data_IF_608804659139
#
_entry.id   IF_608804659139
#
_cell.length_a   1.000
_cell.length_b   1.000
_cell.length_c   1.000
_cell.angle_alpha   90.00
_cell.angle_beta   90.00
_cell.angle_gamma   90.00
#
_symmetry.space_group_name_H-M   'P 1'
#
loop_
_entity.id
_entity.type
_entity.pdbx_description
1 polymer ?
#
# COMPACT_ATOMS: atom_id res chain seq x y z
N UNK A 1 9.58 -27.22 -6.22
CA UNK A 1 10.31 -26.25 -6.99
C UNK A 1 11.09 -25.03 -5.70
N UNK A 2 12.29 -25.32 -5.52
CA UNK A 2 12.64 -24.00 -4.87
C UNK A 2 12.75 -22.87 -5.60
N UNK A 3 11.66 -21.57 -5.49
CA UNK A 3 11.93 -20.32 -5.54
C UNK A 3 13.23 -19.73 -5.27
N UNK A 4 13.62 -19.00 -6.65
CA UNK A 4 15.16 -18.23 -6.39
C UNK A 4 14.72 -17.09 -5.73
N UNK A 5 15.40 -16.56 -4.92
CA UNK A 5 15.17 -14.47 -4.70
C UNK A 5 15.16 -14.25 -5.49
N UNK A 6 14.48 -13.32 -5.88
CA UNK A 6 14.42 -12.31 -6.90
C UNK A 6 15.38 -11.75 -7.06
N UNK A 7 16.08 -10.86 -8.37
CA UNK A 7 16.99 -9.94 -8.50
C UNK A 7 16.22 -8.37 -7.90
N UNK A 8 16.93 -7.87 -7.10
CA UNK A 8 16.59 -6.30 -6.55
C UNK A 8 15.64 -5.34 -7.58
N UNK A 9 16.67 -5.58 -8.69
CA UNK A 9 15.58 -4.95 -9.68
C UNK A 9 14.60 -5.42 -10.22
N UNK A 10 14.43 -6.62 -10.18
CA UNK A 10 13.11 -7.04 -9.96
C UNK A 10 12.10 -7.04 -8.95
N UNK A 11 12.46 -7.18 -7.87
CA UNK A 11 11.84 -6.43 -6.81
C UNK A 11 11.43 -5.19 -6.99
N UNK A 12 11.77 -4.42 -7.01
CA UNK A 12 11.76 -2.60 -7.22
C UNK A 12 10.62 -2.91 -8.54
N UNK A 13 11.23 -3.04 -9.12
CA UNK A 13 9.77 -3.27 -10.48
C UNK A 13 8.93 -3.45 -10.49
N UNK A 14 8.79 -4.65 -9.28
CA UNK A 14 6.90 -5.61 -9.16
C UNK A 14 6.51 -4.49 -8.37
N UNK A 15 7.62 -3.93 -7.42
CA UNK A 15 6.44 -3.50 -6.16
C UNK A 15 5.85 -4.10 -4.83
N UNK A 16 5.92 -5.10 -4.69
CA UNK A 16 5.60 -6.40 -4.00
C UNK A 16 4.19 -7.24 -4.78
N UNK A 17 4.55 -6.72 -6.08
CA UNK A 17 3.24 -7.33 -7.11
C UNK A 17 1.38 -6.88 -6.35
N UNK A 18 1.57 -6.23 -5.65
CA UNK A 18 -0.03 -5.56 -4.82
C UNK A 18 -1.11 -5.69 -6.35
N UNK A 19 -2.64 -6.20 -6.24
CA UNK A 19 -3.06 -6.35 -7.16
C UNK A 19 -4.43 -4.97 -6.05
N UNK A 20 -4.66 -4.20 -6.92
CA UNK A 20 -5.76 -3.10 -6.30
C UNK A 20 -7.10 -3.69 -6.19
N UNK A 21 -7.55 -4.29 -5.01
CA UNK A 21 -8.35 -5.35 -4.37
C UNK A 21 -9.67 -4.95 -5.13
N UNK A 22 -10.21 -3.63 -5.25
CA UNK A 22 -11.72 -2.18 -4.95
C UNK A 22 -11.64 -3.00 -7.12
N UNK A 23 -10.50 -2.32 -7.84
CA UNK A 23 -10.63 -2.04 -9.19
C UNK A 23 -10.07 -2.91 -10.06
N UNK A 24 -9.12 -4.18 -9.25
CA UNK A 24 -8.22 -4.65 -10.18
C UNK A 24 -7.15 -4.05 -10.78
N UNK A 25 -6.74 -2.59 -10.95
CA UNK A 25 -6.00 -1.77 -11.03
C UNK A 25 -4.25 -2.62 -10.93
N UNK A 26 -3.38 -2.78 -12.24
CA UNK A 26 -2.26 -3.78 -11.43
C UNK A 26 -0.71 -2.54 -10.79
N UNK A 27 -1.49 -1.14 -11.30
CA UNK A 27 -0.37 -0.03 -10.90
C UNK A 27 -1.06 0.46 -9.83
N UNK A 28 -0.89 0.70 -8.51
CA UNK A 28 -1.53 1.25 -7.21
C UNK A 28 -2.34 2.70 -7.25
N UNK A 29 -3.75 3.04 -6.68
CA UNK A 29 -4.29 4.37 -7.06
C UNK A 29 -3.39 5.12 -6.30
N UNK A 30 -3.55 6.88 -6.01
CA UNK A 30 -2.89 7.38 -5.78
C UNK A 30 -3.89 8.06 -4.68
N UNK A 31 -3.31 7.57 -3.23
CA UNK A 31 -4.53 8.49 -1.92
C UNK A 31 -4.50 9.87 -1.61
N UNK A 32 -4.79 10.83 -2.65
CA UNK A 32 -4.52 12.17 -2.41
C UNK A 32 -5.17 12.77 -1.56
N UNK A 33 -6.34 11.94 -0.46
CA UNK A 33 -6.93 12.48 0.70
C UNK A 33 -6.10 12.60 1.80
N UNK A 34 -5.89 13.84 2.56
CA UNK A 34 -5.94 14.09 3.65
C UNK A 34 -6.85 13.56 4.81
N UNK A 35 -8.13 13.09 5.11
CA UNK A 35 -8.51 12.61 6.25
C UNK A 35 -9.36 11.20 5.22
N UNK A 36 -10.05 10.58 6.05
CA UNK A 36 -10.82 9.04 6.22
C UNK A 36 -12.27 9.12 6.54
N UNK A 37 -13.21 8.50 6.22
CA UNK A 37 -14.30 7.89 6.84
C UNK A 37 -14.40 7.22 8.43
N UNK A 38 -14.91 7.64 9.29
CA UNK A 38 -15.24 7.46 10.53
C UNK A 38 -16.18 6.41 10.35
N UNK A 39 -16.19 5.52 11.18
CA UNK A 39 -16.76 4.39 11.78
C UNK A 39 -18.45 5.39 12.51
N UNK A 40 -19.77 4.84 12.42
CA UNK A 40 -20.96 5.71 13.28
C UNK A 40 -20.83 6.12 14.39
N UNK A 41 -20.06 5.31 15.01
CA UNK A 41 -19.28 6.03 16.58
C UNK A 41 -18.08 7.08 16.59
N UNK A 42 -17.73 7.06 15.65
CA UNK A 42 -16.38 8.14 15.27
C UNK A 42 -15.15 7.30 15.99
N UNK A 43 -15.47 6.04 15.93
CA UNK A 43 -14.79 4.96 15.74
C UNK A 43 -13.18 5.02 14.33
N UNK A 44 -12.15 4.34 14.30
CA UNK A 44 -11.23 4.35 13.17
C UNK A 44 -10.78 3.03 12.93
N UNK A 45 -12.39 1.78 12.93
CA UNK A 45 -11.63 0.38 12.92
C UNK A 45 -10.59 0.16 11.32
N UNK A 46 -10.78 1.03 10.14
CA UNK A 46 -10.12 0.76 9.02
C UNK A 46 -8.57 1.11 9.47
N UNK A 47 -8.16 1.22 10.32
CA UNK A 47 -6.84 2.10 11.10
C UNK A 47 -6.00 3.27 9.98
N UNK A 48 -7.09 4.25 9.53
CA UNK A 48 -6.86 5.08 8.75
C UNK A 48 -7.49 6.10 9.36
N UNK A 49 -6.81 7.26 10.13
CA UNK A 49 -7.27 8.19 10.53
C UNK A 49 -6.88 9.40 9.88
N UNK A 50 -5.93 9.96 9.32
CA UNK A 50 -5.11 11.35 8.39
C UNK A 50 -4.12 10.80 7.59
N UNK A 51 -3.86 11.20 6.86
CA UNK A 51 -2.48 10.88 5.58
C UNK A 51 -1.50 11.57 6.10
N UNK A 52 -1.26 12.07 6.87
CA UNK A 52 0.13 12.46 7.92
C UNK A 52 0.66 11.25 8.12
N UNK A 53 0.29 10.31 9.61
CA UNK A 53 0.75 9.09 9.59
C UNK A 53 0.13 8.41 9.13
N UNK A 54 -0.77 7.85 8.47
CA UNK A 54 -1.28 6.74 7.91
C UNK A 54 -2.08 6.93 6.62
N UNK A 55 -0.93 6.77 5.08
CA UNK A 55 -1.83 6.91 3.97
C UNK A 55 -1.32 5.73 2.98
N UNK A 56 -2.18 4.61 2.50
CA UNK A 56 -1.75 3.80 1.82
C UNK A 56 -0.58 3.69 0.88
N UNK A 57 -0.54 4.83 0.09
CA UNK A 57 0.25 5.62 -1.25
C UNK A 57 1.67 5.45 -0.29
N UNK A 58 1.64 5.93 0.81
CA UNK A 58 2.92 6.03 1.60
C UNK A 58 3.26 4.66 2.08
N UNK A 59 2.64 4.14 2.84
CA UNK A 59 2.89 2.15 3.40
C UNK A 59 3.37 1.90 2.39
N UNK A 60 2.76 1.43 0.86
CA UNK A 60 3.45 0.37 -0.28
C UNK A 60 4.89 1.53 -0.61
N UNK A 61 5.41 2.84 -0.27
CA UNK A 61 6.53 3.18 -0.65
C UNK A 61 7.52 2.81 0.34
N UNK A 62 6.61 2.84 1.75
CA UNK A 62 8.02 2.37 2.49
C UNK A 62 7.90 1.02 2.79
N UNK A 63 7.18 0.11 2.03
CA UNK A 63 6.69 -1.37 2.25
C UNK A 63 8.17 -1.73 1.09
N UNK A 64 8.16 -1.46 0.01
CA UNK A 64 8.53 -1.22 -1.06
C UNK A 64 10.12 -1.04 -0.82
N UNK A 65 10.60 0.06 0.30
CA UNK A 65 11.91 0.43 0.21
C UNK A 65 12.42 -0.56 1.56
N UNK A 66 12.02 -0.94 2.68
CA UNK A 66 11.78 -2.47 3.11
C UNK A 66 12.60 -3.16 3.04
N UNK A 67 11.57 -3.95 1.88
CA UNK A 67 12.24 -4.91 0.72
C UNK A 67 13.15 -5.66 0.02
N UNK A 68 13.96 -3.99 -0.25
CA UNK A 68 15.15 -3.81 -0.52
C UNK A 68 16.46 -3.77 -0.06
#
# INVERSE_FOLDING_TARGET
MLQRPLHPRSLAAQAMGKIDRETKAVVPPIHVSTTYLRDEDNGYSTGFVYGRPDNETIREAESVLAML
#
